data_IF_709543344558
#
_entry.id   IF_709543344558
#
_cell.length_a   1.000
_cell.length_b   1.000
_cell.length_c   1.000
_cell.angle_alpha   90.00
_cell.angle_beta   90.00
_cell.angle_gamma   90.00
#
_symmetry.space_group_name_H-M   'P 1'
#
loop_
_entity.id
_entity.type
_entity.pdbx_description
1 polymer ?
#
# COMPACT_ATOMS: atom_id res chain seq x y z
N UNK A 1 -5.01 14.23 0.47
CA UNK A 1 -3.79 14.08 -0.37
C UNK A 1 -4.56 12.55 -0.53
N UNK A 2 -5.00 11.67 -2.01
CA UNK A 2 -5.44 10.35 -2.14
C UNK A 2 -4.04 10.01 -2.52
N UNK A 3 -3.85 8.61 -2.30
CA UNK A 3 -2.60 7.61 -2.43
C UNK A 3 -3.09 6.46 -2.91
N UNK A 4 -2.86 6.12 -4.22
CA UNK A 4 -3.10 4.88 -4.89
C UNK A 4 -1.41 3.74 -4.78
N UNK A 5 -1.76 2.81 -4.16
CA UNK A 5 -0.60 1.83 -4.03
C UNK A 5 -1.41 0.54 -4.81
N UNK A 6 -0.51 0.25 -6.02
CA UNK A 6 -1.32 -0.71 -6.67
C UNK A 6 -0.22 -2.43 -6.16
N UNK A 7 -0.66 -3.21 -6.44
CA UNK A 7 0.24 -4.49 -6.27
C UNK A 7 0.40 -4.82 -5.07
N UNK A 8 -0.42 -4.31 -4.08
CA UNK A 8 -0.03 -5.03 -2.61
C UNK A 8 -0.14 -6.64 -2.53
N UNK A 9 1.07 -7.12 -1.50
CA UNK A 9 1.16 -8.34 -1.20
C UNK A 9 -0.79 -8.69 -0.84
N UNK A 10 -0.63 -9.99 -1.03
CA UNK A 10 -2.22 -10.84 -0.36
C UNK A 10 -2.47 -10.48 1.47
N UNK A 11 -0.45 -9.61 2.01
CA UNK A 11 -0.91 -10.21 3.37
C UNK A 11 -1.04 -8.96 3.70
N UNK A 12 -1.01 -7.89 2.81
CA UNK A 12 -1.28 -6.06 3.48
C UNK A 12 -2.76 -5.77 3.76
N UNK A 13 -2.75 -5.48 5.27
CA UNK A 13 -4.16 -5.50 5.80
C UNK A 13 -4.08 -3.98 6.35
N UNK A 14 -5.13 -3.66 6.12
CA UNK A 14 -5.29 -2.19 6.47
C UNK A 14 -4.42 -1.81 7.58
N UNK A 15 -4.55 -2.63 8.57
CA UNK A 15 -4.24 -2.10 9.54
C UNK A 15 -2.28 -1.93 9.57
N UNK A 16 -1.97 -2.83 8.77
CA UNK A 16 -0.30 -2.58 8.17
C UNK A 16 0.00 -1.42 7.40
N UNK A 17 -1.05 -1.01 6.70
CA UNK A 17 -1.25 0.18 5.56
C UNK A 17 -1.31 1.86 6.99
N UNK A 18 -2.06 1.30 7.71
CA UNK A 18 -2.43 2.23 8.23
C UNK A 18 -1.34 2.62 9.65
N UNK A 19 -0.45 1.78 9.60
CA UNK A 19 0.91 1.92 10.98
C UNK A 19 1.76 2.45 9.81
N UNK A 20 2.16 2.25 8.80
CA UNK A 20 3.05 2.46 8.15
C UNK A 20 3.29 3.84 8.04
N UNK A 21 1.68 3.96 7.32
CA UNK A 21 1.13 5.78 6.82
C UNK A 21 1.25 6.45 8.07
N UNK A 22 0.62 6.22 9.23
CA UNK A 22 0.49 7.02 10.30
C UNK A 22 1.80 7.77 10.79
N UNK A 23 3.24 6.76 10.75
CA UNK A 23 4.69 7.50 10.84
C UNK A 23 4.73 8.45 10.00
N UNK A 24 4.60 8.90 9.29
CA UNK A 24 3.83 9.76 7.72
C UNK A 24 3.24 10.83 8.34
N UNK A 25 1.90 11.00 8.56
CA UNK A 25 1.16 11.54 8.40
C UNK A 25 -0.80 10.83 9.02
N UNK A 26 -1.20 12.39 9.38
CA UNK A 26 -2.97 11.56 9.58
C UNK A 26 -3.09 11.14 8.76
N UNK A 27 -3.56 10.17 9.10
CA UNK A 27 -4.30 8.49 7.69
C UNK A 27 -5.72 9.51 7.98
N UNK A 28 -6.74 9.42 7.16
CA UNK A 28 -8.02 9.85 7.14
C UNK A 28 -8.79 8.49 6.64
N UNK A 29 -8.49 8.27 5.75
CA UNK A 29 -8.84 6.42 5.32
C UNK A 29 -8.15 5.35 4.44
N UNK A 30 -8.62 4.41 4.85
CA UNK A 30 -8.09 3.24 4.11
C UNK A 30 -8.67 2.31 3.34
N UNK A 31 -8.29 2.72 1.98
CA UNK A 31 -9.50 1.70 1.02
C UNK A 31 -8.74 0.65 0.65
N UNK A 32 -8.65 -0.65 0.94
CA UNK A 32 -8.39 -1.69 0.02
C UNK A 32 -9.29 -2.27 -1.01
N UNK A 33 -9.26 -2.22 -2.29
CA UNK A 33 -10.24 -2.88 -3.23
C UNK A 33 -9.24 -4.37 -3.78
N UNK A 34 -10.11 -5.12 -3.20
CA UNK A 34 -9.24 -6.59 -3.28
C UNK A 34 -10.84 -7.88 -4.45
N UNK A 35 -10.11 -7.06 -5.52
CA UNK A 35 -11.05 -7.66 -6.77
C UNK A 35 -11.43 -8.85 -6.35
N UNK A 36 -12.70 -9.51 -6.37
CA UNK A 36 -12.76 -10.60 -5.86
C UNK A 36 -13.13 -11.25 -6.87
N UNK A 37 -13.59 -11.22 -8.44
CA UNK A 37 -13.83 -11.62 -9.62
C UNK A 37 -12.75 -11.52 -11.10
N UNK A 38 -12.02 -10.73 -10.37
CA UNK A 38 -10.55 -11.02 -11.83
C UNK A 38 -9.79 -11.55 -11.46
N UNK A 39 -9.11 -12.61 -11.63
CA UNK A 39 -8.33 -13.25 -12.04
C UNK A 39 -6.49 -12.37 -10.76
N UNK A 40 -6.61 -13.34 -10.05
CA UNK A 40 -4.94 -12.97 -9.08
C UNK A 40 -3.66 -12.20 -9.77
N UNK A 41 -3.76 -10.99 -8.98
CA UNK A 41 -2.81 -10.35 -8.75
C UNK A 41 -2.98 -9.05 -8.54
N UNK A 42 -4.01 -8.03 -8.68
CA UNK A 42 -4.34 -6.61 -9.11
C UNK A 42 -5.43 -6.35 -7.62
N UNK A 43 -4.82 -6.40 -6.08
CA UNK A 43 -5.34 -6.04 -4.96
C UNK A 43 -4.22 -4.20 -5.64
N UNK A 44 -5.16 -3.38 -4.77
CA UNK A 44 -4.58 -2.34 -4.59
C UNK A 44 -5.39 -1.33 -3.28
N UNK A 45 -4.82 -0.46 -2.87
CA UNK A 45 -5.14 0.31 -1.76
C UNK A 45 -5.15 1.78 -2.34
N UNK A 46 -6.20 2.63 -1.48
CA UNK A 46 -6.15 3.54 -1.74
C UNK A 46 -6.13 4.62 -0.19
N UNK A 47 -5.09 5.05 -0.08
CA UNK A 47 -4.95 5.89 1.24
C UNK A 47 -5.43 7.19 1.14
N UNK A 48 -6.19 7.95 1.92
CA UNK A 48 -6.58 9.50 2.34
C UNK A 48 -5.27 10.16 3.14
N UNK A 49 -4.58 10.56 2.78
CA UNK A 49 -3.86 11.26 4.11
C UNK A 49 -3.82 12.64 3.86
N UNK A 50 -3.85 13.32 5.07
CA UNK A 50 -3.78 14.73 5.48
C UNK A 50 -2.32 15.16 4.44
N UNK A 51 -2.58 16.49 3.66
CA UNK A 51 -2.00 16.91 2.78
C UNK A 51 -0.59 17.48 3.52
N UNK A 52 0.72 16.91 3.20
CA UNK A 52 2.01 17.38 3.94
C UNK A 52 3.17 17.49 2.53
N UNK A 53 3.08 18.23 1.92
CA UNK A 53 3.79 17.92 0.29
C UNK A 53 5.42 18.15 1.26
N UNK A 54 5.76 18.04 2.32
CA UNK A 54 7.36 17.97 2.66
C UNK A 54 7.65 16.57 2.96
N UNK A 55 6.33 15.80 3.15
CA UNK A 55 6.43 14.83 3.67
C UNK A 55 6.30 13.59 1.95
N UNK A 56 5.89 14.22 0.89
CA UNK A 56 5.51 13.20 -0.39
C UNK A 56 7.06 12.65 -0.14
N UNK A 57 8.14 12.80 -0.01
CA UNK A 57 9.41 11.86 -0.43
C UNK A 57 9.04 10.32 0.53
N UNK A 58 9.03 10.34 1.73
CA UNK A 58 8.62 9.39 2.18
C UNK A 58 7.24 8.66 2.40
N UNK A 59 6.49 8.95 1.53
CA UNK A 59 5.00 8.44 1.12
C UNK A 59 5.35 7.53 0.11
N UNK A 60 6.18 8.09 -0.47
CA UNK A 60 6.67 7.61 -1.69
C UNK A 60 7.51 6.28 -1.68
N UNK A 61 8.50 6.30 -1.13
CA UNK A 61 9.44 5.50 -0.10
C UNK A 61 8.66 4.26 0.17
N UNK A 62 7.38 4.73 1.34
CA UNK A 62 6.83 3.60 1.81
C UNK A 62 5.85 2.76 0.85
N UNK A 63 5.41 3.40 -0.57
CA UNK A 63 4.42 3.19 -1.14
C UNK A 63 5.39 1.85 -2.11
N UNK A 64 6.31 2.42 -2.51
CA UNK A 64 7.65 1.62 -3.46
C UNK A 64 8.22 0.49 -2.04
N UNK A 65 8.46 0.80 -1.28
CA UNK A 65 8.65 -0.37 -0.30
C UNK A 65 7.46 -1.84 -0.05
N UNK A 66 6.13 -1.11 0.13
CA UNK A 66 4.82 -1.90 0.14
C UNK A 66 5.47 -2.74 -1.53
N UNK A 67 4.88 -2.39 -2.14
CA UNK A 67 5.33 -3.08 -3.79
C UNK A 67 6.40 -3.96 -4.19
N UNK A 68 7.60 -3.66 -3.23
CA UNK A 68 9.09 -4.30 -3.23
C UNK A 68 8.48 -5.54 -2.32
N UNK A 69 7.79 -5.15 -1.45
CA UNK A 69 7.70 -6.67 -0.17
C UNK A 69 6.84 -7.53 -1.25
N UNK A 70 5.88 -7.11 -1.57
CA UNK A 70 5.12 -7.68 -2.69
C UNK A 70 5.82 -8.54 -3.97
N UNK A 71 6.36 -8.22 -4.38
CA UNK A 71 7.33 -8.64 -5.40
C UNK A 71 8.71 -9.90 -4.87
N UNK A 72 8.80 -9.54 -3.43
CA UNK A 72 10.02 -10.39 -3.02
C UNK A 72 9.14 -11.51 -2.53
N UNK A 73 7.84 -11.47 -2.31
CA UNK A 73 7.20 -13.04 -1.73
C UNK A 73 6.82 -13.37 -3.14
N UNK A 74 6.43 -12.58 -4.24
CA UNK A 74 6.34 -13.76 -5.39
C UNK A 74 7.55 -14.52 -5.91
N UNK A 75 8.70 -13.85 -5.49
CA UNK A 75 10.13 -14.56 -6.27
C UNK A 75 10.06 -15.37 -5.10
N UNK A 76 9.63 -15.63 -3.33
CA UNK A 76 10.11 -16.94 -2.67
C UNK A 76 9.62 -17.93 -2.61
N UNK A 77 7.88 -17.84 -3.45
CA UNK A 77 6.95 -18.95 -3.52
C UNK A 77 7.32 -19.98 -4.69
N UNK A 78 8.28 -18.82 -5.85
CA UNK A 78 8.47 -20.18 -6.81
C UNK A 78 9.52 -21.02 -6.94
N UNK A 79 9.83 -21.85 -5.89
CA UNK A 79 10.70 -22.61 -5.48
C UNK A 79 9.86 -24.27 -5.40
#
# INVERSE_FOLDING_TARGET
MKIYIANLSKIANSADIWDKFSEIGIVKEVEIVRSAELDKGKDFAIIQLDSFPERLAKINAAANTMQQMAKNQTARQAS
#
